data_IF_286248343722
#
_entry.id   IF_286248343722
#
_cell.length_a   1.000
_cell.length_b   1.000
_cell.length_c   1.000
_cell.angle_alpha   90.00
_cell.angle_beta   90.00
_cell.angle_gamma   90.00
#
_symmetry.space_group_name_H-M   'P 1'
#
loop_
_entity.id
_entity.type
_entity.pdbx_description
1 polymer ?
#
# COMPACT_ATOMS: atom_id res chain seq x y z
N UNK A 1 4.66 -7.49 -12.35
CA UNK A 1 4.74 -6.56 -13.80
C UNK A 1 4.03 -7.08 -14.65
N UNK A 2 4.46 -8.04 -14.94
CA UNK A 2 4.11 -9.01 -16.37
C UNK A 2 2.23 -8.87 -16.42
N UNK A 3 1.85 -9.02 -14.88
CA UNK A 3 0.20 -8.95 -15.47
C UNK A 3 -0.10 -7.36 -15.90
N UNK A 4 0.40 -6.38 -15.28
CA UNK A 4 0.22 -4.87 -15.91
C UNK A 4 -0.58 -4.08 -14.80
N UNK A 5 -0.59 -5.39 -13.74
CA UNK A 5 -1.89 -4.32 -12.44
C UNK A 5 -1.25 -3.73 -11.51
N UNK A 6 0.16 -3.77 -11.38
CA UNK A 6 1.10 -3.01 -10.19
C UNK A 6 1.37 -1.74 -10.83
N UNK A 7 1.20 -0.78 -9.65
CA UNK A 7 1.00 0.39 -9.97
C UNK A 7 2.37 1.32 -8.64
N UNK A 8 2.49 0.49 -7.86
CA UNK A 8 3.42 0.66 -6.90
C UNK A 8 3.68 -0.57 -5.82
N UNK A 9 4.61 -0.32 -5.15
CA UNK A 9 5.32 -1.51 -3.85
C UNK A 9 5.68 -0.40 -2.52
N UNK A 10 5.04 -1.16 -1.77
CA UNK A 10 5.15 -0.58 -0.08
C UNK A 10 6.31 -1.68 0.59
N UNK A 11 7.65 -1.02 1.06
CA UNK A 11 8.12 -2.01 1.89
C UNK A 11 8.32 -1.59 3.29
N UNK A 12 8.75 -2.14 4.30
CA UNK A 12 8.99 -2.12 5.57
C UNK A 12 10.06 -3.13 5.89
N UNK A 13 11.09 -2.75 7.22
CA UNK A 13 12.05 -3.44 7.62
C UNK A 13 12.02 -4.93 8.10
N UNK A 14 10.81 -5.12 8.02
CA UNK A 14 10.43 -7.09 8.42
C UNK A 14 10.08 -7.91 7.16
N UNK A 15 9.72 -6.96 5.49
CA UNK A 15 9.78 -7.80 4.74
C UNK A 15 11.56 -7.73 3.85
N UNK A 16 11.91 -6.45 4.45
CA UNK A 16 13.37 -6.17 3.72
C UNK A 16 14.31 -7.37 4.62
N UNK A 17 14.01 -7.70 5.77
CA UNK A 17 14.91 -8.49 6.55
C UNK A 17 14.73 -9.62 6.32
N UNK A 18 13.72 -10.63 5.51
CA UNK A 18 13.99 -11.66 4.71
C UNK A 18 14.56 -12.07 3.70
N UNK A 19 14.94 -10.62 2.96
CA UNK A 19 15.89 -10.36 1.66
C UNK A 19 17.33 -10.28 2.40
N UNK A 20 18.17 -11.69 1.25
CA UNK A 20 19.61 -11.63 1.57
C UNK A 20 20.59 -10.06 0.91
N UNK A 21 19.85 -9.35 0.22
CA UNK A 21 20.67 -8.21 -0.84
C UNK A 21 20.47 -7.33 0.37
N UNK A 22 21.55 -5.83 -0.08
CA UNK A 22 21.12 -4.91 0.61
C UNK A 22 20.26 -4.49 0.25
N UNK A 23 19.71 -3.54 1.05
CA UNK A 23 18.19 -2.64 0.92
C UNK A 23 18.21 -1.43 -0.34
N UNK A 24 19.33 -0.94 -0.34
CA UNK A 24 19.53 0.09 -2.03
C UNK A 24 19.40 -0.76 -3.12
N UNK A 25 20.42 -2.35 -2.80
CA UNK A 25 20.11 -2.61 -3.84
C UNK A 25 18.69 -3.04 -4.37
N UNK A 26 17.92 -3.54 -3.12
CA UNK A 26 16.59 -4.33 -3.42
C UNK A 26 15.93 -3.09 -3.98
N UNK A 27 16.02 -1.97 -3.56
CA UNK A 27 14.92 -0.76 -3.81
C UNK A 27 15.46 -0.18 -5.38
N UNK A 28 16.63 -0.18 -5.86
CA UNK A 28 16.60 -0.23 -7.19
C UNK A 28 16.06 -1.33 -8.46
N UNK A 29 16.61 -2.33 -7.96
CA UNK A 29 16.05 -3.66 -8.63
C UNK A 29 13.89 -3.61 -8.75
N UNK A 30 13.61 -3.23 -6.88
CA UNK A 30 11.81 -2.74 -7.53
C UNK A 30 11.53 -1.18 -8.46
N UNK A 31 12.42 -0.03 -8.54
CA UNK A 31 12.72 1.38 -9.14
C UNK A 31 12.78 0.50 -10.98
N UNK A 32 13.48 -0.75 -11.17
CA UNK A 32 13.86 -1.15 -12.72
C UNK A 32 12.25 -1.90 -12.99
N UNK A 33 10.98 -2.12 -11.88
CA UNK A 33 10.49 -3.18 -12.61
C UNK A 33 8.63 -2.37 -12.78
N UNK A 34 8.92 -1.47 -11.52
CA UNK A 34 7.76 -0.41 -11.29
C UNK A 34 8.23 0.80 -11.60
N UNK A 35 7.52 1.38 -12.36
CA UNK A 35 7.57 2.98 -12.82
C UNK A 35 6.75 3.71 -12.12
N UNK A 36 6.46 3.48 -10.50
CA UNK A 36 5.27 4.33 -9.57
C UNK A 36 5.80 4.08 -7.97
N UNK A 37 5.30 4.72 -7.15
CA UNK A 37 5.52 5.20 -5.98
C UNK A 37 6.33 3.93 -5.11
N UNK A 38 7.38 4.01 -4.43
CA UNK A 38 8.29 2.81 -3.46
C UNK A 38 8.17 3.13 -2.27
N UNK A 39 7.30 3.05 -1.08
CA UNK A 39 7.45 3.55 0.17
C UNK A 39 8.65 2.43 0.36
N UNK A 40 9.69 3.16 1.05
CA UNK A 40 10.71 3.19 2.05
C UNK A 40 11.01 3.60 3.44
N UNK A 41 10.77 3.10 4.69
CA UNK A 41 11.04 3.25 5.93
C UNK A 41 12.21 3.63 6.56
N UNK A 42 12.02 4.30 7.43
CA UNK A 42 13.08 5.08 8.19
C UNK A 42 12.85 4.81 9.48
N UNK A 43 14.03 4.12 9.91
CA UNK A 43 14.23 3.48 11.22
C UNK A 43 14.81 4.38 12.75
N UNK A 44 15.44 5.51 12.60
CA UNK A 44 15.62 6.20 13.65
C UNK A 44 14.10 6.55 14.20
N UNK A 45 13.98 6.91 14.97
CA UNK A 45 13.15 7.21 16.38
C UNK A 45 12.75 8.43 16.58
N UNK A 46 14.23 9.13 16.64
CA UNK A 46 14.13 11.21 16.71
C UNK A 46 14.16 11.58 15.43
N UNK A 47 13.29 13.04 15.53
CA UNK A 47 12.78 14.13 14.46
C UNK A 47 14.56 14.31 13.62
N UNK A 48 15.58 14.12 14.33
CA UNK A 48 16.79 14.37 13.55
C UNK A 48 16.86 13.53 12.37
N UNK A 49 17.44 12.29 13.07
CA UNK A 49 17.66 11.22 12.36
C UNK A 49 16.80 10.24 11.33
N UNK A 50 15.55 10.93 11.86
CA UNK A 50 14.05 10.69 10.66
C UNK A 50 14.48 11.30 9.39
N UNK A 51 14.89 13.10 9.96
CA UNK A 51 15.18 13.64 8.26
C UNK A 51 16.63 13.31 7.62
N UNK A 52 17.53 12.82 8.42
CA UNK A 52 18.94 12.55 7.67
C UNK A 52 18.70 11.34 7.22
N UNK A 53 17.84 10.46 7.38
CA UNK A 53 17.92 8.78 6.58
C UNK A 53 16.41 9.35 5.56
N UNK A 54 15.65 9.90 6.00
CA UNK A 54 14.83 10.15 4.43
C UNK A 54 15.37 10.91 3.56
N UNK A 55 16.57 11.90 3.88
CA UNK A 55 17.03 12.84 2.39
C UNK A 55 17.74 11.65 1.92
N UNK A 56 18.37 10.92 2.70
CA UNK A 56 19.60 9.47 1.92
C UNK A 56 18.77 8.92 1.16
N UNK A 57 17.55 8.53 1.58
CA UNK A 57 16.88 7.60 0.75
C UNK A 57 16.04 8.16 -0.17
N UNK A 58 15.64 9.31 0.07
CA UNK A 58 14.61 10.42 -1.59
C UNK A 58 16.04 10.22 -2.58
N UNK A 59 17.30 10.08 -2.40
CA UNK A 59 18.11 10.52 -3.42
C UNK A 59 18.30 9.01 -4.12
N UNK A 60 17.87 8.17 -3.56
CA UNK A 60 18.20 6.89 -4.11
C UNK A 60 17.50 6.57 -5.98
N UNK A 61 16.01 7.63 -5.94
CA UNK A 61 15.53 7.59 -6.81
C UNK A 61 14.15 8.43 -6.66
N UNK A 62 13.96 8.80 -7.55
CA UNK A 62 12.80 10.03 -7.81
C UNK A 62 11.33 9.36 -7.64
N UNK A 63 11.17 8.13 -7.28
CA UNK A 63 9.77 7.01 -6.93
C UNK A 63 9.92 6.74 -6.09
N UNK A 64 10.78 7.45 -4.66
CA UNK A 64 10.44 7.03 -3.30
C UNK A 64 9.79 7.55 -2.46
N UNK A 65 8.93 7.33 -2.32
CA UNK A 65 8.36 7.68 -1.03
C UNK A 65 8.55 7.51 0.55
N UNK A 66 9.01 8.29 1.15
CA UNK A 66 9.84 8.04 2.64
C UNK A 66 8.21 7.53 3.62
N UNK A 67 8.29 6.55 4.29
CA UNK A 67 7.46 5.95 5.38
C UNK A 67 8.09 6.25 6.75
N UNK A 68 7.05 6.89 7.29
CA UNK A 68 7.25 7.48 8.60
C UNK A 68 6.13 7.03 9.62
N UNK A 69 6.95 6.50 10.43
CA UNK A 69 5.50 5.70 11.88
C UNK A 69 4.83 7.14 12.49
N UNK A 70 3.86 6.72 12.71
CA UNK A 70 2.70 7.87 13.21
C UNK A 70 3.43 7.97 14.91
N UNK A 71 4.23 9.12 15.04
CA UNK A 71 4.89 9.54 16.27
C UNK A 71 4.86 11.33 16.60
N UNK A 72 5.06 11.92 17.55
CA UNK A 72 5.56 13.44 17.81
C UNK A 72 6.29 13.46 16.49
N UNK A 73 7.17 12.70 16.84
CA UNK A 73 8.81 13.36 16.11
C UNK A 73 8.29 12.33 14.33
N UNK A 74 7.78 11.35 14.01
CA UNK A 74 7.50 10.77 13.13
C UNK A 74 6.34 12.60 12.57
N UNK A 75 5.49 13.02 13.15
CA UNK A 75 4.61 14.32 12.67
C UNK A 75 5.77 15.43 12.55
N UNK A 76 6.49 15.54 13.19
CA UNK A 76 7.10 16.91 12.78
C UNK A 76 7.98 16.91 11.42
N UNK A 77 8.99 15.22 11.02
CA UNK A 77 9.30 14.97 10.40
C UNK A 77 8.59 15.00 8.57
N UNK A 78 7.39 14.58 9.14
CA UNK A 78 5.90 14.32 7.71
C UNK A 78 5.84 15.68 7.60
N UNK A 79 5.48 16.93 8.70
CA UNK A 79 5.59 18.45 8.40
C UNK A 79 7.27 19.24 7.39
N UNK A 80 8.20 18.72 7.95
CA UNK A 80 9.45 19.17 7.14
C UNK A 80 9.52 18.84 5.80
N UNK A 81 9.48 17.42 6.10
CA UNK A 81 9.35 16.78 4.56
C UNK A 81 8.73 16.89 3.11
N UNK A 82 7.20 17.42 3.92
CA UNK A 82 6.26 17.80 2.83
C UNK A 82 6.66 18.98 2.17
N UNK A 83 6.87 20.11 3.27
CA UNK A 83 7.07 21.39 2.94
C UNK A 83 8.65 21.15 1.98
N UNK A 84 9.59 20.50 2.22
CA UNK A 84 10.72 20.25 0.65
C UNK A 84 9.95 19.57 -1.02
N UNK A 85 8.50 19.38 -0.39
CA UNK A 85 8.23 18.42 -1.71
C UNK A 85 8.97 16.90 -1.68
N UNK A 86 8.84 16.48 -0.77
CA UNK A 86 9.46 15.28 -0.32
C UNK A 86 8.01 14.65 -0.03
N UNK A 87 8.03 13.44 -0.68
CA UNK A 87 6.41 12.32 -0.42
C UNK A 87 7.11 11.74 0.84
N UNK A 88 6.06 11.43 1.58
CA UNK A 88 5.78 10.51 2.84
C UNK A 88 4.21 9.78 3.04
N UNK A 89 4.40 8.73 3.35
CA UNK A 89 3.64 7.67 4.10
C UNK A 89 3.33 7.56 5.34
N UNK A 90 2.84 7.68 6.00
CA UNK A 90 2.58 7.79 7.32
C UNK A 90 2.18 6.17 8.06
N UNK A 91 2.70 5.63 8.37
CA UNK A 91 2.32 4.22 8.75
C UNK A 91 2.00 4.03 10.14
N UNK A 92 1.79 3.01 10.69
CA UNK A 92 1.21 2.06 11.85
C UNK A 92 0.44 3.00 12.43
N UNK A 93 -0.84 3.16 11.48
CA UNK A 93 -2.20 4.22 11.65
C UNK A 93 -3.10 3.01 12.57
N UNK A 94 -3.45 3.15 13.82
CA UNK A 94 -4.85 2.30 14.11
C UNK A 94 -5.84 2.97 14.73
N UNK A 95 -6.18 4.09 14.73
CA UNK A 95 -6.78 5.42 14.74
C UNK A 95 -7.34 6.21 13.60
N UNK A 96 -8.78 6.68 13.47
CA UNK A 96 -8.85 7.69 12.52
C UNK A 96 -8.08 9.00 12.65
N UNK A 97 -8.18 9.68 14.43
CA UNK A 97 -7.68 10.69 14.92
C UNK A 97 -5.97 10.67 14.14
N UNK A 98 -5.52 9.27 14.40
CA UNK A 98 -3.95 9.45 13.65
C UNK A 98 -3.87 9.72 12.68
N UNK A 99 -4.76 8.95 11.99
CA UNK A 99 -4.98 9.64 10.59
C UNK A 99 -5.23 11.17 9.63
N UNK A 100 -6.10 11.59 10.73
CA UNK A 100 -6.65 13.21 10.97
C UNK A 100 -5.18 13.66 10.63
N UNK A 101 -3.96 13.60 12.05
CA UNK A 101 -2.91 14.12 13.05
C UNK A 101 -1.75 14.10 11.36
N UNK A 102 -1.68 13.02 10.99
CA UNK A 102 -0.94 12.81 9.40
C UNK A 102 -1.19 13.72 8.74
N UNK A 103 -2.83 13.89 8.35
CA UNK A 103 -2.89 14.38 6.42
C UNK A 103 -3.00 15.80 7.36
N UNK A 104 -2.83 16.30 8.04
CA UNK A 104 -3.02 18.02 8.97
C UNK A 104 -1.50 18.11 8.55
N UNK A 105 -0.26 17.15 9.14
CA UNK A 105 0.97 17.34 8.62
C UNK A 105 1.33 17.29 7.87
N UNK A 106 0.79 17.23 6.55
CA UNK A 106 1.32 17.16 4.88
C UNK A 106 1.49 16.11 5.00
N UNK A 107 1.44 14.22 5.49
CA UNK A 107 1.55 13.39 4.83
C UNK A 107 0.86 13.24 2.91
N UNK A 108 1.44 12.90 2.51
CA UNK A 108 1.01 12.15 0.85
C UNK A 108 0.33 11.32 0.82
N UNK A 109 0.52 10.00 1.72
CA UNK A 109 -0.48 8.44 2.00
C UNK A 109 -0.36 8.86 3.63
N UNK A 110 -1.63 7.73 3.87
CA UNK A 110 -1.76 7.52 5.02
C UNK A 110 -1.69 5.67 5.14
N UNK A 111 -1.03 4.97 6.45
CA UNK A 111 -1.51 3.17 5.76
C UNK A 111 -2.06 3.06 7.39
N UNK A 112 -3.03 2.95 7.38
CA UNK A 112 -4.16 2.20 8.37
C UNK A 112 -3.93 0.32 8.74
N UNK A 113 -3.69 0.05 9.08
CA UNK A 113 -3.16 -1.79 9.69
C UNK A 113 -4.37 -2.54 9.94
N UNK A 114 -5.12 -2.60 8.81
CA UNK A 114 -6.69 -3.34 8.72
C UNK A 114 -5.93 -4.79 9.76
N UNK A 115 -5.71 -5.54 9.22
CA UNK A 115 -5.55 -7.07 9.03
C UNK A 115 -4.77 -7.14 10.89
N UNK A 116 -4.12 -6.58 11.41
CA UNK A 116 -3.33 -6.24 12.81
C UNK A 116 -4.55 -5.73 13.89
N UNK A 117 -5.56 -4.71 13.39
CA UNK A 117 -6.81 -4.87 14.02
C UNK A 117 -7.70 -5.78 14.19
N UNK A 118 -7.84 -6.58 13.08
CA UNK A 118 -8.36 -8.03 13.13
C UNK A 118 -8.13 -9.12 14.04
N UNK A 119 -6.51 -9.09 13.87
CA UNK A 119 -5.81 -10.09 14.81
C UNK A 119 -5.89 -9.88 16.33
N UNK A 120 -6.95 -8.44 16.94
CA UNK A 120 -6.99 -8.36 18.25
C UNK A 120 -8.88 -8.31 18.39
N UNK A 121 -9.47 -8.68 17.21
CA UNK A 121 -10.98 -9.02 17.35
C UNK A 121 -11.61 -7.45 17.08
N UNK A 122 -10.91 -6.38 16.27
CA UNK A 122 -11.23 -5.30 16.09
C UNK A 122 -11.70 -5.34 14.96
N UNK A 123 -12.83 -5.13 14.21
CA UNK A 123 -12.62 -4.91 12.37
C UNK A 123 -12.54 -3.91 12.32
N UNK A 124 -10.98 -4.39 11.29
CA UNK A 124 -10.17 -3.24 10.69
C UNK A 124 -10.82 -2.64 9.52
N UNK A 125 -11.65 -2.61 9.16
CA UNK A 125 -12.22 -2.13 7.56
C UNK A 125 -13.29 -0.82 8.34
N UNK A 126 -13.82 -1.14 9.65
CA UNK A 126 -14.72 0.16 10.50
C UNK A 126 -13.30 1.79 10.39
N UNK A 127 -12.30 1.25 10.85
CA UNK A 127 -11.12 2.26 10.51
C UNK A 127 -11.14 3.24 9.66
N UNK A 128 -10.76 2.16 8.48
CA UNK A 128 -10.84 2.62 6.89
C UNK A 128 -12.42 3.58 6.44
N UNK A 129 -13.07 3.24 6.87
CA UNK A 129 -14.77 4.10 6.67
C UNK A 129 -14.64 4.94 7.33
N UNK A 130 -14.00 5.12 8.80
CA UNK A 130 -14.11 6.31 9.67
C UNK A 130 -12.80 7.71 8.90
N UNK A 131 -11.62 7.07 8.11
CA UNK A 131 -10.74 7.43 7.37
C UNK A 131 -11.48 8.50 6.55
N UNK A 132 -11.91 7.42 5.49
CA UNK A 132 -12.64 7.87 4.39
C UNK A 132 -13.58 8.94 4.44
N UNK A 133 -14.48 8.82 5.71
CA UNK A 133 -15.59 9.97 5.86
C UNK A 133 -14.48 11.32 5.89
N UNK A 134 -13.68 11.38 7.58
CA UNK A 134 -12.96 12.18 8.04
C UNK A 134 -12.12 13.09 6.63
N UNK A 135 -11.53 12.47 4.98
CA UNK A 135 -10.86 12.96 4.72
C UNK A 135 -11.65 13.59 3.52
N UNK A 136 -13.02 12.86 3.18
CA UNK A 136 -13.87 13.49 1.96
C UNK A 136 -13.99 14.80 3.27
N UNK A 137 -14.85 14.61 4.17
CA UNK A 137 -15.31 16.05 5.15
C UNK A 137 -15.00 17.33 5.04
N UNK A 138 -12.93 17.05 5.11
CA UNK A 138 -12.28 18.08 5.00
C UNK A 138 -11.51 18.70 3.99
N UNK A 139 -11.98 17.88 2.96
CA UNK A 139 -10.96 17.72 1.30
C UNK A 139 -9.68 17.70 1.89
N UNK A 140 -9.31 16.49 2.27
CA UNK A 140 -7.73 16.58 2.57
C UNK A 140 -7.43 15.50 0.91
N UNK A 141 -5.99 16.30 0.47
CA UNK A 141 -5.36 15.61 -0.49
C UNK A 141 -4.70 13.80 -0.18
N UNK A 142 -4.37 13.91 1.18
CA UNK A 142 -3.45 12.67 1.22
C UNK A 142 -4.74 11.29 1.09
N UNK A 143 -4.00 10.76 0.15
CA UNK A 143 -4.24 9.28 -0.20
C UNK A 143 -4.56 8.32 0.71
N UNK A 144 -5.47 7.57 0.87
CA UNK A 144 -5.66 6.23 2.03
C UNK A 144 -5.16 4.87 1.16
N UNK A 145 -3.81 4.17 1.90
CA UNK A 145 -3.50 3.19 1.60
C UNK A 145 -3.92 2.20 2.57
N UNK A 146 -4.81 1.21 2.47
CA UNK A 146 -5.00 0.38 3.02
C UNK A 146 -3.82 -0.63 2.93
N UNK A 147 -3.28 -1.02 4.10
CA UNK A 147 -2.26 -1.80 4.74
C UNK A 147 -2.70 -2.74 5.62
N UNK A 148 -1.84 -4.01 5.61
CA UNK A 148 -1.72 -5.36 6.55
C UNK A 148 -3.20 -5.78 6.18
N UNK A 149 -3.20 -6.42 4.61
CA UNK A 149 -4.47 -6.63 3.97
C UNK A 149 -4.22 -8.49 4.16
N UNK A 150 -5.12 -9.19 4.67
CA UNK A 150 -4.90 -10.62 4.46
C UNK A 150 -5.48 -11.61 3.69
N UNK A 151 -6.98 -11.01 3.02
CA UNK A 151 -7.69 -11.82 2.61
C UNK A 151 -7.77 -11.06 1.55
N UNK A 152 -8.76 -11.91 0.26
CA UNK A 152 -9.43 -11.16 -0.86
C UNK A 152 -10.67 -9.99 -0.42
N UNK A 153 -11.23 -10.78 1.13
CA UNK A 153 -12.66 -9.51 1.15
C UNK A 153 -12.09 -8.33 1.77
N UNK A 154 -10.88 -8.00 2.23
CA UNK A 154 -10.49 -6.76 2.41
C UNK A 154 -10.14 -6.08 1.15
N UNK A 155 -9.94 -6.32 0.09
CA UNK A 155 -9.92 -5.89 -1.42
C UNK A 155 -11.06 -5.45 -1.60
N UNK A 156 -11.85 -5.95 -1.61
CA UNK A 156 -13.49 -5.65 -1.60
C UNK A 156 -13.87 -4.51 -1.30
N UNK A 157 -14.05 -4.98 0.29
CA UNK A 157 -14.05 -3.72 1.31
C UNK A 157 -14.09 -2.50 0.81
N UNK A 158 -12.25 -2.60 0.90
CA UNK A 158 -11.59 -1.35 0.24
C UNK A 158 -11.86 -0.75 -1.20
N UNK A 159 -12.54 -1.84 -2.04
CA UNK A 159 -12.82 -1.02 -3.65
C UNK A 159 -13.80 -0.64 -2.95
N UNK A 160 -15.12 -1.00 -2.49
CA UNK A 160 -16.76 -0.79 -2.64
C UNK A 160 -16.48 0.41 -1.60
N UNK A 161 -15.42 0.90 -0.44
CA UNK A 161 -15.70 1.76 0.34
C UNK A 161 -14.37 3.61 -0.48
N UNK A 162 -14.37 2.98 -1.65
CA UNK A 162 -13.41 4.04 -2.00
C UNK A 162 -12.30 4.57 -2.06
N UNK A 163 -11.39 3.66 -1.15
CA UNK A 163 -10.23 3.82 -0.68
C UNK A 163 -9.06 3.83 -1.79
N UNK A 164 -8.05 4.62 -1.95
CA UNK A 164 -7.20 5.51 -3.00
C UNK A 164 -6.23 4.06 -3.49
N UNK A 165 -5.82 3.85 -2.55
CA UNK A 165 -4.75 2.38 -2.88
C UNK A 165 -5.07 1.71 -1.63
N UNK A 166 -4.67 0.14 -2.19
CA UNK A 166 -4.75 -0.91 -1.61
C UNK A 166 -3.48 -2.03 -1.90
N UNK A 167 -2.43 -2.19 -0.63
CA UNK A 167 -1.39 -2.67 -1.04
C UNK A 167 -1.42 -4.09 -0.30
N UNK A 168 -1.48 -4.99 -1.08
CA UNK A 168 -1.86 -6.32 -1.03
C UNK A 168 -0.57 -7.33 -1.17
N UNK A 169 -0.11 -8.37 -0.25
CA UNK A 169 0.66 -9.31 -0.51
C UNK A 169 0.02 -10.17 -1.93
N UNK A 170 1.37 -11.12 -2.51
CA UNK A 170 0.95 -11.57 -3.53
C UNK A 170 0.34 -12.46 -3.62
N UNK A 171 0.24 -13.58 -2.42
CA UNK A 171 -0.55 -14.50 -2.37
C UNK A 171 -2.18 -14.30 -2.49
N UNK A 172 -2.36 -12.94 -1.75
CA UNK A 172 -3.52 -12.32 -1.74
C UNK A 172 -4.01 -11.86 -3.06
N UNK A 173 -3.28 -11.46 -3.61
CA UNK A 173 -3.70 -10.64 -5.02
C UNK A 173 -4.13 -11.76 -6.11
N UNK A 174 -3.12 -12.89 -5.40
CA UNK A 174 -3.20 -14.30 -6.92
C UNK A 174 -4.23 -15.19 -6.35
N UNK A 175 -5.31 -14.59 -4.93
CA UNK A 175 -6.66 -15.18 -5.31
C UNK A 175 -7.40 -14.14 -5.52
N UNK A 176 -7.61 -13.26 -5.75
CA UNK A 176 -8.38 -12.35 -6.51
C UNK A 176 -8.83 -12.69 -7.68
N UNK A 177 -7.95 -13.54 -8.58
CA UNK A 177 -8.31 -13.85 -9.87
C UNK A 177 -8.84 -15.41 -9.94
N UNK A 178 -9.45 -16.29 -8.89
CA UNK A 178 -9.76 -17.73 -8.89
C UNK A 178 -11.18 -17.61 -8.45
N UNK A 179 -11.80 -17.77 -9.10
CA UNK A 179 -13.12 -18.35 -8.46
C UNK A 179 -13.90 -19.85 -9.32
N UNK A 180 -14.24 -20.66 -8.62
CA UNK A 180 -14.38 -22.11 -9.32
C UNK A 180 -15.70 -22.15 -10.29
N UNK A 181 -16.16 -21.52 -10.30
CA UNK A 181 -17.24 -21.20 -11.33
C UNK A 181 -16.50 -20.61 -12.64
N UNK A 182 -15.55 -19.65 -12.88
CA UNK A 182 -14.41 -19.50 -14.31
C UNK A 182 -13.97 -20.64 -14.86
N UNK A 183 -13.26 -21.45 -13.94
CA UNK A 183 -12.64 -22.61 -14.25
C UNK A 183 -13.38 -23.59 -15.01
N UNK A 184 -14.74 -23.37 -14.19
CA UNK A 184 -15.68 -24.65 -15.00
C UNK A 184 -16.14 -24.20 -15.86
N UNK A 185 -16.75 -22.46 -16.34
CA UNK A 185 -16.90 -22.14 -17.64
C UNK A 185 -15.77 -22.19 -18.33
N UNK A 186 -14.53 -22.26 -18.43
CA UNK A 186 -13.55 -21.95 -19.09
C UNK A 186 -13.33 -23.64 -19.47
N UNK A 187 -13.71 -24.92 -18.98
CA UNK A 187 -13.51 -26.04 -19.27
C UNK A 187 -14.64 -26.31 -20.15
N UNK A 188 -15.51 -26.30 -20.21
CA UNK A 188 -17.07 -26.35 -20.52
C UNK A 188 -16.83 -25.76 -22.17
N UNK A 189 -16.57 -24.07 -21.95
CA UNK A 189 -16.07 -23.27 -23.61
C UNK A 189 -14.94 -24.49 -24.42
N UNK A 190 -14.05 -24.88 -23.74
CA UNK A 190 -13.30 -25.65 -24.22
C UNK A 190 -13.28 -26.90 -25.08
N UNK A 191 -14.61 -27.66 -24.36
CA UNK A 191 -15.57 -28.50 -24.55
C UNK A 191 -16.48 -28.60 -25.72
N UNK A 192 -17.12 -27.41 -25.61
CA UNK A 192 -18.10 -26.82 -26.75
C UNK A 192 -17.68 -25.98 -27.72
N UNK A 193 -16.50 -25.72 -27.77
CA UNK A 193 -15.40 -25.65 -29.05
C UNK A 193 -14.73 -26.37 -29.77
N UNK A 194 -14.67 -27.66 -29.18
CA UNK A 194 -13.65 -28.69 -29.82
C UNK A 194 -15.09 -29.18 -30.66
N UNK A 195 -16.36 -29.21 -30.51
CA UNK A 195 -17.92 -29.47 -30.86
C UNK A 195 -17.81 -29.04 -32.50
N UNK A 196 -17.24 -27.88 -32.76
CA UNK A 196 -17.38 -26.99 -33.92
C UNK A 196 -15.65 -27.23 -34.61
N UNK A 197 -15.32 -28.17 -34.19
CA UNK A 197 -14.12 -28.02 -34.90
C UNK A 197 -14.45 -27.79 -36.49
N UNK A 198 -15.43 -27.97 -36.71
CA UNK A 198 -15.72 -27.60 -38.61
C UNK A 198 -16.17 -26.59 -39.04
N UNK A 199 -16.00 -25.58 -38.03
CA UNK A 199 -16.34 -23.84 -38.66
C UNK A 199 -14.88 -23.76 -38.41
N UNK A 200 -14.56 -23.02 -39.75
CA UNK A 200 -13.43 -22.01 -39.98
C UNK A 200 -13.43 -20.96 -38.97
N UNK A 201 -12.75 -20.64 -38.47
CA UNK A 201 -12.04 -18.68 -38.02
C UNK A 201 -11.94 -18.23 -39.38
#
# INVERSE_FOLDING_TARGET
ASLGLIEGVTTNPSLISKEKKPFKEIILEICKIVDGPISAEVTCSDYKGMIEEALKLSDIHKNIVIKVPITKDGLKAVKSLSEQGVKTNVTLIFSATQALLAAKAGASYVSPFVGRLDDISTDGMNLVAEIQQIYRNYFFETEVIIASIRHPIHVLQAAMMGADIATVPYDVLMKLIKHPLTDIGIEKFMCDWKKVEHKEI
#
